data_IF_558403387250
#
_entry.id   IF_558403387250
#
_cell.length_a   1.000
_cell.length_b   1.000
_cell.length_c   1.000
_cell.angle_alpha   90.00
_cell.angle_beta   90.00
_cell.angle_gamma   90.00
#
_symmetry.space_group_name_H-M   'P 1'
#
loop_
_entity.id
_entity.type
_entity.pdbx_description
1 polymer ?
#
# COMPACT_ATOMS: atom_id res chain seq x y z
N UNK A 1 -20.69 -30.27 6.07
CA UNK A 1 -21.73 -29.15 6.32
C UNK A 1 -22.44 -29.44 5.47
N UNK A 2 -24.25 -29.25 5.80
CA UNK A 2 -24.90 -28.66 4.41
C UNK A 2 -25.80 -27.96 4.76
N UNK A 3 -26.31 -27.35 4.02
CA UNK A 3 -26.94 -25.80 3.63
C UNK A 3 -28.13 -26.06 3.03
N UNK A 4 -29.63 -26.23 3.65
CA UNK A 4 -30.78 -26.06 2.42
C UNK A 4 -30.43 -24.82 1.56
N UNK A 5 -30.90 -25.26 0.68
CA UNK A 5 -31.64 -24.36 -0.91
C UNK A 5 -32.84 -24.34 -0.97
N UNK A 6 -33.73 -22.74 -1.35
CA UNK A 6 -35.03 -22.56 -0.77
C UNK A 6 -35.01 -22.15 -2.49
N UNK A 7 -36.49 -22.21 -2.79
CA UNK A 7 -36.93 -21.15 -4.25
C UNK A 7 -38.33 -21.05 -3.32
N UNK A 8 -38.04 -19.91 -2.62
CA UNK A 8 -38.54 -19.05 -2.10
C UNK A 8 -39.05 -17.22 -1.98
N UNK A 9 -38.35 -16.91 -2.74
CA UNK A 9 -38.12 -15.70 -3.22
C UNK A 9 -37.46 -14.79 -2.01
N UNK A 10 -36.03 -15.56 -1.60
CA UNK A 10 -35.67 -14.98 -0.58
C UNK A 10 -34.13 -16.04 -0.77
N UNK A 11 -33.27 -15.53 0.33
CA UNK A 11 -31.98 -16.31 0.50
C UNK A 11 -31.25 -16.25 -0.98
N UNK A 12 -31.51 -14.96 -1.66
CA UNK A 12 -30.98 -14.52 -2.97
C UNK A 12 -31.40 -15.28 -4.12
N UNK A 13 -32.47 -16.17 -3.74
CA UNK A 13 -33.58 -16.20 -5.11
C UNK A 13 -34.32 -15.23 -5.34
N UNK A 14 -34.93 -14.65 -6.09
CA UNK A 14 -35.76 -13.23 -6.57
C UNK A 14 -37.24 -13.66 -6.77
N UNK A 15 -37.75 -15.19 -7.59
CA UNK A 15 -38.83 -15.15 -7.24
C UNK A 15 -39.49 -16.60 -6.63
N UNK A 16 -40.54 -16.54 -5.95
CA UNK A 16 -40.70 -17.94 -5.35
C UNK A 16 -41.58 -18.61 -6.21
N UNK A 17 -41.11 -20.15 -6.52
CA UNK A 17 -42.07 -21.12 -7.26
C UNK A 17 -41.08 -21.25 -9.11
N UNK A 18 -39.98 -20.40 -9.07
CA UNK A 18 -39.66 -20.44 -10.50
C UNK A 18 -38.16 -21.00 -11.19
N UNK A 19 -38.00 -21.64 -10.31
CA UNK A 19 -37.12 -23.23 -10.36
C UNK A 19 -35.74 -22.85 -9.96
N UNK A 20 -35.57 -21.49 -9.32
CA UNK A 20 -34.40 -21.06 -8.49
C UNK A 20 -34.25 -21.22 -7.67
N UNK A 21 -33.11 -21.92 -6.93
CA UNK A 21 -32.82 -21.93 -5.46
C UNK A 21 -31.83 -21.44 -4.86
N UNK A 22 -31.69 -20.54 -4.19
CA UNK A 22 -31.12 -19.57 -3.09
C UNK A 22 -30.38 -20.62 -2.27
N UNK A 23 -29.68 -20.34 -1.31
CA UNK A 23 -28.95 -20.67 -0.17
C UNK A 23 -27.31 -19.90 0.37
N UNK A 24 -27.17 -19.62 1.08
CA UNK A 24 -26.23 -19.28 2.05
C UNK A 24 -25.15 -19.85 2.55
N UNK A 25 -23.78 -19.71 2.35
CA UNK A 25 -22.85 -20.58 2.88
C UNK A 25 -22.72 -19.87 4.04
N UNK A 26 -22.28 -20.52 5.17
CA UNK A 26 -21.99 -19.95 6.26
C UNK A 26 -20.48 -18.86 6.60
N UNK A 27 -20.02 -18.16 6.93
CA UNK A 27 -19.19 -17.17 7.05
C UNK A 27 -17.89 -18.22 7.85
N UNK A 28 -16.80 -18.39 7.23
CA UNK A 28 -15.80 -18.75 7.56
C UNK A 28 -14.60 -17.41 7.38
N UNK A 29 -13.48 -17.97 8.24
CA UNK A 29 -12.77 -17.02 8.84
C UNK A 29 -11.70 -16.82 7.65
N UNK A 30 -11.23 -15.21 7.42
CA UNK A 30 -9.99 -15.26 6.31
C UNK A 30 -8.92 -15.81 5.76
N UNK A 31 -8.59 -16.07 4.93
CA UNK A 31 -7.77 -17.11 4.00
C UNK A 31 -8.08 -18.63 4.14
N UNK A 32 -9.54 -18.89 4.57
CA UNK A 32 -10.14 -20.60 4.86
C UNK A 32 -10.27 -20.67 3.12
N UNK A 33 -9.98 -21.93 2.78
CA UNK A 33 -10.31 -22.66 1.56
C UNK A 33 -11.95 -23.33 2.13
N UNK A 34 -12.43 -23.14 1.24
CA UNK A 34 -14.02 -23.11 1.10
C UNK A 34 -14.31 -24.35 0.32
N UNK A 35 -14.62 -25.71 -0.11
CA UNK A 35 -15.14 -26.81 -1.04
C UNK A 35 -16.58 -26.98 -1.01
N UNK A 36 -17.13 -26.72 -2.10
CA UNK A 36 -18.56 -27.11 -1.72
C UNK A 36 -19.16 -27.57 -3.28
N UNK A 37 -20.43 -28.54 -3.00
CA UNK A 37 -20.58 -28.79 -4.55
C UNK A 37 -22.05 -28.52 -4.02
N UNK A 38 -23.42 -29.03 -5.18
CA UNK A 38 -24.87 -28.61 -5.04
C UNK A 38 -25.27 -29.91 -5.21
N UNK A 39 -25.96 -30.24 -4.50
CA UNK A 39 -26.73 -31.25 -4.41
C UNK A 39 -28.30 -31.54 -4.71
N UNK A 40 -29.46 -31.90 -5.88
CA UNK A 40 -30.74 -31.75 -6.30
C UNK A 40 -30.96 -32.91 -6.10
N UNK A 41 -31.90 -33.59 -5.34
CA UNK A 41 -32.95 -35.06 -4.94
C UNK A 41 -34.34 -34.57 -5.67
N UNK A 42 -34.68 -35.88 -6.46
CA UNK A 42 -36.11 -35.15 -6.88
C UNK A 42 -36.93 -36.14 -5.58
N UNK A 43 -38.01 -35.38 -5.91
CA UNK A 43 -39.31 -35.37 -5.34
C UNK A 43 -39.93 -36.95 -5.25
N UNK A 44 -39.61 -37.50 -6.55
CA UNK A 44 -40.29 -38.76 -7.48
C UNK A 44 -40.46 -39.65 -6.11
N UNK A 45 -41.18 -40.38 -6.84
CA UNK A 45 -40.56 -41.97 -6.48
C UNK A 45 -39.30 -42.53 -6.33
N UNK A 46 -38.49 -42.54 -7.40
CA UNK A 46 -36.82 -43.28 -7.70
C UNK A 46 -35.82 -42.33 -7.06
N UNK A 47 -36.38 -40.91 -6.74
CA UNK A 47 -35.54 -39.83 -5.61
C UNK A 47 -34.19 -39.77 -6.35
N UNK A 48 -34.57 -39.63 -7.52
CA UNK A 48 -33.29 -39.58 -8.65
C UNK A 48 -32.54 -37.84 -7.77
N UNK A 49 -30.92 -38.63 -7.62
CA UNK A 49 -29.84 -36.99 -7.37
C UNK A 49 -29.43 -36.59 -8.40
N UNK A 50 -28.84 -35.36 -8.39
CA UNK A 50 -27.97 -34.90 -9.43
C UNK A 50 -26.95 -34.37 -8.73
N UNK A 51 -25.80 -33.58 -9.54
CA UNK A 51 -24.46 -33.14 -8.71
C UNK A 51 -24.23 -31.73 -9.62
N UNK A 52 -24.09 -31.07 -9.13
CA UNK A 52 -22.75 -30.19 -9.42
C UNK A 52 -21.82 -29.87 -8.47
N UNK A 53 -20.33 -29.90 -9.46
CA UNK A 53 -20.13 -30.17 -10.54
C UNK A 53 -20.67 -31.82 -10.37
N UNK A 54 -20.97 -32.48 -11.83
CA UNK A 54 -21.14 -33.68 -11.90
C UNK A 54 -20.28 -34.94 -11.67
N UNK A 55 -19.29 -34.22 -10.85
CA UNK A 55 -18.16 -35.41 -10.06
C UNK A 55 -17.78 -35.19 -9.09
N UNK A 56 -18.79 -34.53 -8.10
CA UNK A 56 -19.06 -34.27 -7.04
C UNK A 56 -19.23 -36.27 -5.97
N UNK A 57 -18.63 -36.31 -4.92
CA UNK A 57 -17.26 -35.74 -3.98
C UNK A 57 -16.25 -35.30 -4.28
N UNK A 58 -15.62 -35.81 -5.86
CA UNK A 58 -14.28 -35.49 -6.18
C UNK A 58 -14.26 -34.36 -7.00
N UNK A 59 -14.93 -33.71 -7.59
CA UNK A 59 -15.28 -32.53 -7.92
C UNK A 59 -15.50 -31.96 -7.47
N UNK A 60 -15.03 -30.45 -7.00
CA UNK A 60 -16.17 -29.26 -6.36
C UNK A 60 -15.72 -28.21 -6.63
N UNK A 61 -16.61 -27.51 -6.02
CA UNK A 61 -15.76 -25.81 -6.18
C UNK A 61 -15.18 -25.47 -5.50
N UNK A 62 -14.41 -24.22 -5.54
CA UNK A 62 -13.33 -23.88 -4.32
C UNK A 62 -13.64 -22.27 -4.58
N UNK A 63 -13.30 -21.65 -3.24
CA UNK A 63 -13.00 -20.60 -3.18
C UNK A 63 -12.40 -20.37 -2.08
N UNK A 64 -11.40 -18.84 -1.62
CA UNK A 64 -10.39 -18.89 -0.48
C UNK A 64 -11.32 -17.47 0.00
N UNK A 65 -11.73 -17.53 1.13
CA UNK A 65 -12.51 -16.42 1.87
C UNK A 65 -11.25 -15.38 1.87
N UNK A 66 -11.89 -13.93 1.07
CA UNK A 66 -11.03 -13.05 0.93
C UNK A 66 -10.52 -12.09 2.77
N UNK A 67 -9.72 -11.90 2.76
CA UNK A 67 -9.74 -10.62 4.12
C UNK A 67 -10.87 -9.67 3.51
N UNK A 68 -11.56 -9.24 4.73
CA UNK A 68 -11.90 -7.92 4.60
C UNK A 68 -11.06 -6.80 4.62
N UNK A 69 -11.21 -5.53 3.99
CA UNK A 69 -10.10 -4.53 4.62
C UNK A 69 -10.84 -3.70 5.73
N UNK A 70 -9.97 -3.17 6.44
CA UNK A 70 -10.40 -2.11 7.83
C UNK A 70 -10.97 -0.88 7.22
N UNK A 71 -11.83 -0.24 7.96
CA UNK A 71 -11.94 1.28 7.82
C UNK A 71 -11.07 2.06 8.64
N UNK A 72 -10.23 1.34 9.51
CA UNK A 72 -9.62 1.84 10.30
C UNK A 72 -7.57 1.82 9.58
N UNK A 73 -7.42 3.27 9.74
CA UNK A 73 -6.39 4.08 8.98
C UNK A 73 -5.19 4.45 9.82
N UNK A 74 -5.74 4.42 10.96
CA UNK A 74 -5.32 5.40 11.58
C UNK A 74 -3.34 5.17 12.36
N UNK A 75 -2.72 3.85 12.41
CA UNK A 75 -1.71 3.27 12.36
C UNK A 75 -1.44 1.72 10.89
N UNK A 76 -0.43 2.92 10.53
CA UNK A 76 -0.19 1.86 9.52
C UNK A 76 1.61 1.36 9.73
N UNK A 77 1.71 0.24 8.55
CA UNK A 77 3.05 -0.43 8.42
C UNK A 77 4.01 0.89 8.02
N UNK A 78 5.26 1.31 8.70
CA UNK A 78 5.65 2.25 8.49
C UNK A 78 6.93 1.75 7.71
N UNK A 79 8.14 1.13 8.26
CA UNK A 79 9.33 0.80 7.79
C UNK A 79 9.30 -0.99 8.62
N UNK A 80 10.17 -1.37 7.60
CA UNK A 80 10.70 -2.69 8.13
C UNK A 80 12.48 -3.13 7.72
N UNK A 81 12.63 -3.63 8.33
CA UNK A 81 14.41 -4.35 8.63
C UNK A 81 14.38 -5.34 8.42
N UNK A 82 14.19 -6.71 6.95
CA UNK A 82 14.22 -7.69 6.90
C UNK A 82 15.44 -8.12 6.86
N UNK A 83 16.73 -7.62 6.91
CA UNK A 83 18.33 -8.28 7.52
C UNK A 83 18.31 -7.00 7.96
N UNK A 84 18.77 -7.47 9.65
CA UNK A 84 19.46 -6.66 10.26
C UNK A 84 20.89 -7.06 10.73
N UNK A 85 21.90 -6.38 10.67
CA UNK A 85 23.21 -7.22 11.33
C UNK A 85 24.26 -5.92 12.15
N UNK A 86 23.64 -4.55 11.93
CA UNK A 86 24.67 -3.86 12.43
C UNK A 86 23.67 -2.12 13.21
N UNK A 87 22.42 -2.10 12.28
CA UNK A 87 21.51 -1.25 12.79
C UNK A 87 20.99 -0.79 13.81
N UNK A 88 20.34 -1.50 14.82
CA UNK A 88 19.28 -1.38 15.86
C UNK A 88 19.83 -2.85 16.32
N UNK A 89 20.14 -2.65 17.67
CA UNK A 89 19.80 -4.01 18.53
C UNK A 89 18.93 -3.73 19.23
N UNK A 90 18.38 -5.04 19.83
CA UNK A 90 17.05 -5.24 20.92
C UNK A 90 17.84 -4.75 22.70
N UNK A 91 16.64 -4.95 23.26
CA UNK A 91 16.91 -4.79 24.68
C UNK A 91 18.52 -5.82 25.29
N UNK A 92 18.30 -7.01 24.86
CA UNK A 92 19.52 -7.98 25.13
C UNK A 92 20.54 -8.07 23.92
N UNK A 93 20.58 -6.82 23.59
CA UNK A 93 21.78 -6.66 22.46
C UNK A 93 22.03 -7.87 21.06
N UNK A 94 21.22 -7.93 20.71
CA UNK A 94 20.88 -8.63 19.53
C UNK A 94 20.52 -7.74 18.32
N UNK A 95 20.76 -8.10 17.33
CA UNK A 95 20.76 -7.40 15.69
C UNK A 95 19.53 -8.34 15.02
N UNK A 96 18.21 -8.19 15.61
CA UNK A 96 17.22 -9.17 14.76
C UNK A 96 16.49 -7.88 13.84
N UNK A 97 15.52 -8.66 13.01
CA UNK A 97 14.81 -8.03 12.54
C UNK A 97 13.64 -7.49 12.66
N UNK A 98 13.01 -6.00 12.29
CA UNK A 98 12.11 -5.37 13.20
C UNK A 98 11.09 -4.56 11.87
N UNK A 99 9.52 -4.58 12.33
CA UNK A 99 8.77 -3.62 12.28
C UNK A 99 8.15 -2.55 12.65
N UNK A 100 8.32 -1.63 12.31
CA UNK A 100 8.05 -0.46 12.94
C UNK A 100 6.38 0.19 12.33
N UNK A 101 5.62 0.37 13.54
CA UNK A 101 3.94 0.97 13.33
C UNK A 101 4.21 2.65 13.16
N UNK A 102 3.41 3.25 12.73
CA UNK A 102 3.66 4.86 13.28
C UNK A 102 1.83 5.15 13.05
N UNK A 103 1.67 5.93 13.73
CA UNK A 103 0.34 6.45 14.21
C UNK A 103 0.23 8.07 13.89
N UNK A 104 -0.08 8.04 12.41
CA UNK A 104 -0.23 9.13 11.63
C UNK A 104 -1.50 10.41 12.11
N UNK A 105 -1.97 9.89 13.40
CA UNK A 105 -3.03 10.81 14.02
C UNK A 105 -2.43 12.29 14.95
N UNK A 106 -3.53 13.07 14.73
CA UNK A 106 -3.25 13.67 16.24
C UNK A 106 -3.80 13.36 17.32
N UNK A 107 -4.63 12.43 17.71
CA UNK A 107 -4.64 11.73 18.93
C UNK A 107 -4.18 10.59 18.97
N UNK A 108 -4.05 9.72 20.54
CA UNK A 108 -3.42 8.60 20.64
C UNK A 108 -4.14 7.66 20.37
N UNK A 109 -3.56 6.21 19.92
CA UNK A 109 -4.63 5.15 19.18
C UNK A 109 -3.98 4.18 20.12
N UNK A 110 -5.18 3.19 20.12
CA UNK A 110 -5.09 1.86 21.22
C UNK A 110 -5.00 0.68 19.98
N UNK A 111 -3.76 0.17 20.12
CA UNK A 111 -3.72 -0.90 19.29
C UNK A 111 -3.83 -2.40 19.65
N UNK A 112 -4.44 -2.11 20.93
CA UNK A 112 -4.37 -3.47 21.76
C UNK A 112 -5.14 -4.51 21.24
N UNK A 113 -4.80 -5.78 21.08
CA UNK A 113 -5.40 -6.76 20.42
C UNK A 113 -5.67 -6.92 18.73
N UNK A 114 -4.51 -6.12 17.95
CA UNK A 114 -3.95 -6.12 16.79
C UNK A 114 -3.45 -7.03 16.35
N UNK A 115 -3.16 -7.34 15.02
CA UNK A 115 -2.58 -8.39 14.35
C UNK A 115 -1.50 -8.15 13.80
N UNK A 116 -0.29 -8.94 13.68
CA UNK A 116 0.77 -9.08 12.74
C UNK A 116 1.00 -10.20 12.42
N UNK A 117 1.48 -10.19 11.13
CA UNK A 117 1.19 -11.94 10.18
C UNK A 117 1.90 -11.63 8.95
N UNK A 118 3.22 -12.33 8.82
CA UNK A 118 3.86 -12.49 7.53
C UNK A 118 3.19 -13.83 6.98
N UNK A 119 2.05 -14.36 6.91
CA UNK A 119 1.16 -15.67 6.78
C UNK A 119 -0.13 -15.24 5.95
N UNK A 120 -0.21 -15.42 4.66
CA UNK A 120 -1.35 -14.95 4.25
C UNK A 120 -3.11 -16.15 4.54
N UNK A 121 -2.40 -17.31 5.20
CA UNK A 121 -3.05 -18.66 5.35
C UNK A 121 -3.41 -17.99 7.21
N UNK A 122 -2.84 -17.79 7.55
CA UNK A 122 -2.76 -17.09 9.28
C UNK A 122 -2.42 -16.27 9.37
N UNK A 123 -3.74 -15.32 9.54
CA UNK A 123 -3.49 -13.87 10.01
C UNK A 123 -3.70 -13.09 10.77
N UNK A 124 -3.85 -13.83 12.11
CA UNK A 124 -3.81 -13.86 13.61
C UNK A 124 -2.37 -14.49 13.96
N UNK A 125 -1.38 -14.78 13.32
CA UNK A 125 -0.47 -15.31 13.75
C UNK A 125 0.34 -15.02 14.89
N UNK A 126 0.22 -13.28 15.16
CA UNK A 126 1.16 -12.72 16.60
C UNK A 126 0.01 -11.50 16.82
N UNK A 127 -0.45 -11.56 18.18
CA UNK A 127 -1.62 -10.78 18.92
C UNK A 127 -0.46 -9.09 19.43
N UNK A 128 -0.96 -7.87 19.05
CA UNK A 128 -0.07 -6.93 19.99
C UNK A 128 -1.18 -6.96 21.44
N UNK A 129 -0.09 -6.78 22.61
CA UNK A 129 -0.18 -7.04 23.65
C UNK A 129 -1.49 -5.54 24.17
N UNK A 130 -2.45 -6.22 24.83
CA UNK A 130 -3.36 -5.63 25.80
C UNK A 130 -2.63 -4.16 26.26
N UNK A 131 -2.98 -3.15 26.23
CA UNK A 131 -2.34 -1.74 26.88
C UNK A 131 -1.55 -0.88 25.76
N UNK A 132 -1.32 -1.37 24.48
CA UNK A 132 -0.23 -0.61 23.83
C UNK A 132 -1.29 0.46 23.00
N UNK A 133 -0.21 1.42 23.17
CA UNK A 133 -1.05 3.30 22.90
C UNK A 133 0.40 3.63 21.98
N UNK A 134 -0.19 3.59 21.23
CA UNK A 134 1.15 4.20 20.71
C UNK A 134 0.30 6.24 20.56
N UNK A 135 1.03 7.22 20.52
CA UNK A 135 1.08 8.81 21.02
C UNK A 135 1.07 9.09 19.53
N UNK A 136 0.43 10.10 19.42
CA UNK A 136 0.52 11.18 18.01
C UNK A 136 1.55 11.31 17.53
N UNK A 137 1.67 11.00 16.16
CA UNK A 137 2.98 11.13 15.44
C UNK A 137 4.18 10.12 16.05
N UNK A 138 3.80 9.53 16.53
CA UNK A 138 4.88 8.58 17.15
C UNK A 138 4.59 7.39 17.04
N UNK A 139 6.14 6.42 16.83
CA UNK A 139 6.55 4.56 16.59
C UNK A 139 6.25 3.80 17.80
N UNK A 140 5.39 2.48 16.88
CA UNK A 140 6.14 1.30 17.80
C UNK A 140 7.11 0.17 17.12
N UNK A 141 7.88 0.05 17.39
CA UNK A 141 9.01 -1.20 16.91
C UNK A 141 8.52 -2.27 17.41
N UNK A 142 8.21 -3.24 16.85
CA UNK A 142 7.97 -4.65 17.05
C UNK A 142 9.25 -5.39 16.23
N UNK A 143 10.31 -6.34 17.47
CA UNK A 143 11.01 -6.97 16.51
C UNK A 143 11.01 -8.53 16.10
N UNK A 144 11.08 -9.09 15.27
CA UNK A 144 10.27 -10.02 14.59
C UNK A 144 11.65 -11.09 14.27
N UNK A 145 11.66 -12.21 15.51
CA UNK A 145 12.16 -12.66 15.59
C UNK A 145 12.52 -14.13 16.63
N UNK A 146 11.49 -14.20 16.14
CA UNK A 146 10.82 -15.51 17.27
C UNK A 146 10.66 -15.76 18.84
N UNK A 147 11.27 -14.79 19.02
CA UNK A 147 11.86 -14.86 21.18
C UNK A 147 11.13 -14.27 21.53
N UNK A 148 9.95 -14.53 21.36
CA UNK A 148 8.64 -14.20 22.48
C UNK A 148 9.03 -14.02 24.34
N UNK A 149 10.12 -14.43 24.39
CA UNK A 149 10.65 -14.72 25.97
C UNK A 149 11.58 -13.30 26.18
N UNK A 150 11.67 -12.85 25.10
CA UNK A 150 12.42 -11.58 25.64
C UNK A 150 11.47 -10.13 25.61
N UNK A 151 10.23 -10.23 25.11
CA UNK A 151 9.64 -9.17 25.84
C UNK A 151 8.33 -9.18 25.22
N UNK A 152 7.16 -8.09 25.58
CA UNK A 152 5.74 -7.90 24.84
C UNK A 152 6.12 -7.33 23.02
N UNK A 153 6.82 -7.00 22.92
CA UNK A 153 6.76 -6.64 21.46
C UNK A 153 8.25 -7.29 20.38
N UNK A 154 8.20 -8.53 20.67
CA UNK A 154 8.79 -9.25 20.37
C UNK A 154 8.09 -10.58 19.57
N UNK A 155 7.46 -10.70 18.49
CA UNK A 155 6.87 -11.27 17.77
C UNK A 155 7.53 -12.79 17.79
N UNK A 156 6.30 -13.59 17.59
CA UNK A 156 6.62 -14.89 17.41
C UNK A 156 7.18 -15.47 15.58
N UNK A 157 7.59 -14.46 14.61
CA UNK A 157 8.06 -14.91 13.31
C UNK A 157 9.36 -14.14 12.76
N UNK A 158 10.02 -14.40 11.81
CA UNK A 158 11.16 -13.60 11.81
C UNK A 158 10.45 -13.42 10.33
N UNK A 159 11.14 -11.98 9.45
CA UNK A 159 10.86 -11.51 8.19
C UNK A 159 12.18 -12.31 7.10
N UNK A 160 11.48 -12.70 5.99
CA UNK A 160 12.50 -12.88 5.51
C UNK A 160 13.39 -11.90 4.23
N UNK A 161 14.41 -11.66 4.59
CA UNK A 161 15.06 -10.51 3.78
C UNK A 161 15.25 -11.21 2.27
N UNK A 162 14.49 -12.15 1.33
CA UNK A 162 14.53 -12.68 0.22
C UNK A 162 13.36 -11.75 -0.49
N UNK A 163 12.13 -11.54 0.63
CA UNK A 163 10.87 -10.97 -0.05
C UNK A 163 10.26 -11.72 0.64
N UNK A 164 8.78 -10.97 0.97
CA UNK A 164 7.76 -11.79 1.88
C UNK A 164 6.54 -10.70 1.49
N UNK A 165 5.77 -10.86 2.77
CA UNK A 165 4.43 -10.42 2.81
C UNK A 165 3.99 -10.22 4.39
N UNK A 166 3.22 -9.10 4.42
CA UNK A 166 3.33 -8.36 5.92
C UNK A 166 2.09 -8.12 5.91
N UNK A 167 1.04 -8.72 7.30
CA UNK A 167 -0.10 -7.40 7.24
C UNK A 167 -0.60 -7.39 8.78
N UNK A 168 -1.07 -5.78 8.72
CA UNK A 168 -1.55 -5.50 10.12
C UNK A 168 -3.29 -5.81 10.09
N UNK A 169 -3.73 -6.15 11.01
CA UNK A 169 -5.14 -6.22 11.27
C UNK A 169 -5.53 -5.61 12.44
N UNK A 170 -7.20 -5.70 12.63
CA UNK A 170 -7.86 -5.02 13.23
C UNK A 170 -7.90 -6.25 14.37
N UNK A 171 -8.49 -6.29 15.47
CA UNK A 171 -9.19 -7.08 16.30
C UNK A 171 -10.44 -8.14 15.73
N UNK A 172 -10.77 -7.27 14.51
CA UNK A 172 -11.99 -8.04 14.26
C UNK A 172 -11.49 -8.63 12.58
N UNK A 173 -10.24 -8.89 12.79
CA UNK A 173 -9.32 -9.34 11.90
C UNK A 173 -9.47 -9.08 10.20
N UNK A 174 -9.80 -7.83 10.08
CA UNK A 174 -9.83 -6.94 8.95
C UNK A 174 -8.27 -6.02 9.09
N UNK A 175 -7.88 -6.11 7.38
CA UNK A 175 -6.33 -5.91 7.33
C UNK A 175 -6.90 -3.98 7.22
N UNK A 176 -6.06 -3.58 8.18
CA UNK A 176 -5.62 -2.48 8.15
C UNK A 176 -5.00 -1.61 7.39
N UNK A 177 -3.90 -2.59 7.35
CA UNK A 177 -2.37 -2.03 6.27
C UNK A 177 -1.70 -3.37 5.71
N UNK A 178 -1.02 -3.31 4.72
CA UNK A 178 -0.18 -4.89 4.27
C UNK A 178 1.04 -3.83 3.40
N UNK A 179 1.84 -5.10 3.32
CA UNK A 179 3.58 -4.14 2.60
C UNK A 179 3.77 -6.38 1.90
N UNK A 180 4.29 -6.03 1.05
CA UNK A 180 5.06 -6.76 -0.17
C UNK A 180 6.63 -6.42 -0.34
N UNK A 181 7.10 -7.03 -0.42
CA UNK A 181 9.00 -6.71 -0.46
C UNK A 181 9.38 -7.69 -1.18
N UNK A 182 10.42 -7.13 -2.25
CA UNK A 182 11.31 -8.43 -2.96
C UNK A 182 12.56 -8.54 -2.10
N UNK A 183 13.84 -9.06 -2.36
CA UNK A 183 14.61 -8.87 -2.06
C UNK A 183 15.52 -7.60 -0.76
N UNK A 184 15.74 -7.84 0.28
CA UNK A 184 16.54 -6.42 0.63
C UNK A 184 17.87 -6.64 0.69
N UNK A 185 18.46 -5.52 1.08
CA UNK A 185 19.50 -5.22 1.31
C UNK A 185 20.17 -5.21 2.94
N UNK A 186 20.69 -5.66 3.41
CA UNK A 186 21.17 -6.02 5.13
C UNK A 186 21.47 -4.50 5.09
N UNK A 187 21.09 -4.08 6.34
CA UNK A 187 21.10 -2.73 6.90
C UNK A 187 20.53 -1.69 6.58
N UNK A 188 19.23 -1.86 5.54
CA UNK A 188 18.68 -1.23 4.93
C UNK A 188 16.96 -1.03 4.84
N UNK A 189 16.63 -0.02 5.49
CA UNK A 189 15.04 -0.06 5.67
C UNK A 189 14.72 -0.33 4.33
N UNK A 190 13.04 -0.77 4.35
CA UNK A 190 12.34 -0.96 3.45
C UNK A 190 11.20 -0.20 3.82
N UNK A 191 11.26 1.64 3.53
CA UNK A 191 10.11 2.54 4.50
C UNK A 191 9.26 3.08 3.95
N UNK A 192 8.54 3.84 4.02
CA UNK A 192 7.34 4.87 3.29
C UNK A 192 7.81 6.16 3.46
N UNK A 193 8.16 6.43 1.71
CA UNK A 193 8.29 8.39 1.83
C UNK A 193 7.58 8.66 1.27
N UNK A 194 6.72 10.11 1.83
CA UNK A 194 6.75 10.41 2.87
C UNK A 194 6.20 9.35 4.02
N UNK A 195 7.04 9.53 5.05
CA UNK A 195 6.65 8.86 6.46
C UNK A 195 4.91 9.04 6.76
N UNK A 196 4.53 7.66 7.09
CA UNK A 196 3.05 7.37 7.12
C UNK A 196 2.46 6.80 5.84
N UNK A 197 2.51 7.78 4.91
CA UNK A 197 2.52 7.69 3.37
C UNK A 197 2.67 7.29 2.46
N UNK A 198 3.37 7.69 2.22
CA UNK A 198 4.02 7.13 0.75
C UNK A 198 4.22 5.82 0.45
N UNK A 199 5.04 5.79 -0.69
CA UNK A 199 5.48 4.34 -1.22
C UNK A 199 6.60 3.96 -0.55
N UNK A 200 6.50 2.57 -0.58
CA UNK A 200 7.78 1.88 0.01
C UNK A 200 8.79 2.32 -0.89
N UNK A 201 10.40 2.43 0.34
CA UNK A 201 11.12 2.61 -1.24
C UNK A 201 12.52 1.55 0.25
N UNK A 202 13.08 1.61 -0.58
CA UNK A 202 14.91 1.19 0.15
C UNK A 202 15.75 2.20 0.41
N UNK A 203 16.16 2.75 1.77
CA UNK A 203 17.22 3.90 2.39
C UNK A 203 17.89 3.07 3.66
N UNK A 204 18.28 4.35 4.10
CA UNK A 204 19.31 4.28 5.59
C UNK A 204 18.07 3.88 6.42
N UNK A 205 18.00 3.39 7.10
CA UNK A 205 17.13 3.00 8.46
C UNK A 205 16.75 3.98 9.00
N UNK A 206 15.49 4.31 9.82
CA UNK A 206 15.07 5.70 10.05
C UNK A 206 14.99 4.59 12.17
N UNK A 207 14.99 4.04 12.22
CA UNK A 207 14.46 3.14 13.65
C UNK A 207 13.82 4.23 14.78
N UNK A 208 12.48 4.31 14.72
CA UNK A 208 11.65 5.03 15.90
C UNK A 208 11.54 6.56 15.80
N UNK A 209 12.11 6.69 13.60
CA UNK A 209 12.04 8.29 13.17
C UNK A 209 11.59 8.44 12.13
N UNK A 210 11.07 9.57 11.90
CA UNK A 210 10.94 10.08 10.71
C UNK A 210 11.40 9.60 9.58
N UNK A 211 10.54 9.14 8.36
CA UNK A 211 11.73 8.23 7.30
C UNK A 211 11.85 9.28 6.26
N UNK A 212 11.67 10.36 6.12
CA UNK A 212 11.87 11.80 5.41
C UNK A 212 13.26 11.83 5.72
N UNK A 213 14.15 11.52 4.41
CA UNK A 213 15.29 11.80 4.05
C UNK A 213 15.65 13.57 5.11
N UNK A 214 16.38 13.51 6.50
CA UNK A 214 17.16 14.71 7.10
C UNK A 214 18.14 15.07 5.97
N UNK A 215 17.41 16.46 5.58
CA UNK A 215 18.40 16.93 4.78
C UNK A 215 17.65 17.87 3.72
N UNK A 216 16.49 17.94 3.74
CA UNK A 216 15.16 18.72 2.97
C UNK A 216 14.21 18.90 4.45
N UNK A 217 14.74 19.87 5.04
CA UNK A 217 13.38 20.57 6.15
C UNK A 217 12.24 20.25 5.06
N UNK A 218 11.40 19.63 5.48
CA UNK A 218 10.02 20.29 5.20
C UNK A 218 9.70 22.06 5.01
N UNK A 219 10.79 22.46 4.29
CA UNK A 219 9.99 23.90 4.19
C UNK A 219 8.90 23.43 3.31
N UNK A 220 7.86 24.46 3.96
CA UNK A 220 6.50 24.37 3.06
C UNK A 220 6.51 25.19 1.85
N UNK A 221 7.77 24.49 1.14
CA UNK A 221 7.88 24.58 -0.45
C UNK A 221 7.22 24.44 -0.94
N UNK A 222 5.44 25.19 -1.34
CA UNK A 222 4.81 25.13 -2.72
C UNK A 222 5.96 24.40 -3.92
N UNK A 223 5.17 23.15 -4.29
CA UNK A 223 6.06 22.16 -5.03
C UNK A 223 6.26 23.14 -6.55
N UNK A 224 7.47 22.48 -6.68
CA UNK A 224 7.91 23.69 -7.82
C UNK A 224 7.17 23.53 -9.05
N UNK A 225 6.49 24.13 -9.45
CA UNK A 225 5.54 24.42 -11.06
C UNK A 225 5.87 24.77 -12.12
N UNK A 226 5.67 24.60 -13.41
CA UNK A 226 5.95 25.03 -14.42
C UNK A 226 4.67 24.74 -15.44
N UNK A 227 3.93 25.95 -16.15
CA UNK A 227 3.05 25.92 -16.96
C UNK A 227 3.54 26.48 -18.17
N UNK A 228 3.48 25.40 -19.37
CA UNK A 228 3.74 26.30 -20.80
C UNK A 228 2.41 26.58 -21.66
N UNK A 229 2.10 27.74 -22.44
CA UNK A 229 0.81 27.93 -22.78
C UNK A 229 0.57 29.30 -23.65
N UNK A 230 0.57 28.96 -25.02
CA UNK A 230 0.05 27.84 -25.70
C UNK A 230 1.28 27.05 -26.35
N UNK A 231 0.93 25.74 -26.39
CA UNK A 231 1.55 24.73 -26.30
C UNK A 231 1.38 23.49 -27.39
N UNK A 232 1.23 23.61 -28.85
CA UNK A 232 2.31 24.43 -29.18
C UNK A 232 1.94 26.08 -29.04
N UNK A 233 3.26 26.19 -29.56
CA UNK A 233 3.12 28.09 -30.05
C UNK A 233 3.65 28.46 -31.18
N UNK A 234 3.30 29.91 -31.80
CA UNK A 234 3.27 30.34 -32.78
C UNK A 234 4.32 31.62 -32.69
N UNK A 235 3.48 32.50 -31.92
CA UNK A 235 4.57 33.63 -32.07
C UNK A 235 4.59 34.03 -30.12
N UNK A 236 4.13 33.82 -29.68
CA UNK A 236 4.48 33.87 -28.15
C UNK A 236 3.81 32.13 -26.81
N UNK A 237 4.96 32.67 -26.04
CA UNK A 237 5.12 31.53 -25.35
C UNK A 237 4.83 31.96 -23.72
N UNK A 238 3.58 31.65 -23.32
CA UNK A 238 3.31 32.39 -21.38
C UNK A 238 3.69 30.92 -21.04
N UNK A 239 4.24 31.38 -19.69
CA UNK A 239 5.22 30.62 -18.59
C UNK A 239 4.43 31.14 -17.23
N UNK A 240 3.70 29.85 -16.50
CA UNK A 240 3.44 30.27 -15.06
C UNK A 240 4.48 29.55 -14.52
N UNK A 241 5.41 29.83 -13.23
CA UNK A 241 6.16 29.20 -12.95
C UNK A 241 6.14 29.66 -11.18
N UNK A 242 5.81 28.37 -10.55
CA UNK A 242 7.11 28.73 -9.17
C UNK A 242 7.69 28.00 -8.89
N UNK A 243 8.86 28.52 -8.59
CA UNK A 243 10.21 28.02 -8.03
C UNK A 243 10.33 28.19 -6.29
N UNK A 244 10.16 27.60 -5.24
CA UNK A 244 10.46 28.23 -4.21
C UNK A 244 11.72 28.89 -4.16
N UNK A 245 13.04 28.48 -4.85
CA UNK A 245 14.31 29.04 -5.14
C UNK A 245 14.57 29.69 -5.88
N UNK A 246 13.77 30.31 -7.13
CA UNK A 246 13.66 31.42 -8.05
C UNK A 246 14.25 31.09 -9.38
N UNK A 247 15.01 30.04 -8.96
CA UNK A 247 15.74 29.56 -10.37
C UNK A 247 15.70 29.89 -11.76
N UNK A 248 16.70 30.57 -12.58
CA UNK A 248 16.53 30.57 -13.90
C UNK A 248 15.98 29.98 -14.45
N UNK A 249 15.45 30.29 -15.50
CA UNK A 249 14.74 29.23 -16.67
C UNK A 249 15.45 28.85 -18.13
N UNK A 250 15.89 27.65 -17.92
CA UNK A 250 16.43 27.74 -19.25
C UNK A 250 15.75 26.85 -20.40
N UNK A 251 16.07 27.11 -21.44
CA UNK A 251 15.29 26.63 -22.68
C UNK A 251 16.54 25.56 -23.71
N UNK A 252 16.40 24.72 -24.03
CA UNK A 252 17.14 23.58 -24.84
C UNK A 252 16.32 22.98 -25.91
N UNK A 253 17.21 22.64 -26.89
CA UNK A 253 16.97 22.15 -28.39
C UNK A 253 16.86 20.39 -27.33
N UNK A 254 16.34 19.99 -28.34
CA UNK A 254 16.23 17.87 -28.30
C UNK A 254 17.49 17.59 -28.50
N UNK A 255 18.88 18.42 -28.73
CA UNK A 255 20.15 17.86 -29.04
C UNK A 255 20.79 18.36 -27.16
N UNK A 256 20.21 18.98 -26.42
CA UNK A 256 20.32 19.64 -25.35
C UNK A 256 21.10 20.40 -25.02
N UNK A 257 21.33 21.60 -26.43
CA UNK A 257 21.97 22.82 -26.36
C UNK A 257 21.02 23.86 -25.82
N UNK A 258 21.59 24.34 -24.95
CA UNK A 258 20.71 25.72 -23.90
C UNK A 258 20.99 26.51 -25.37
N UNK A 259 19.74 27.48 -25.38
CA UNK A 259 19.47 28.29 -26.52
C UNK A 259 19.11 29.59 -25.96
N UNK A 260 18.49 29.72 -24.22
CA UNK A 260 17.94 30.60 -23.84
C UNK A 260 18.38 30.07 -22.61
N UNK A 261 18.76 31.50 -21.37
CA UNK A 261 18.53 31.60 -20.13
C UNK A 261 17.70 32.86 -19.56
N UNK A 262 17.06 32.61 -18.88
CA UNK A 262 15.65 33.86 -18.69
C UNK A 262 15.81 33.88 -17.19
N UNK A 263 15.78 35.21 -16.69
CA UNK A 263 16.23 35.38 -14.78
C UNK A 263 14.45 35.12 -14.65
N UNK A 264 14.24 34.50 -13.26
CA UNK A 264 13.43 34.16 -12.55
C UNK A 264 11.76 35.13 -12.93
N UNK A 265 10.63 34.71 -13.24
CA UNK A 265 9.43 35.46 -12.76
C UNK A 265 8.67 34.45 -12.42
N UNK A 266 7.45 34.89 -11.78
CA UNK A 266 6.33 34.05 -11.72
C UNK A 266 5.03 33.97 -12.62
N UNK A 267 5.34 35.00 -14.06
CA UNK A 267 5.04 34.47 -15.53
C UNK A 267 5.80 35.73 -16.06
N UNK A 268 6.17 34.83 -17.30
CA UNK A 268 6.84 35.58 -18.30
C UNK A 268 6.29 35.28 -19.98
N UNK A 269 6.61 35.94 -20.51
CA UNK A 269 5.81 35.67 -21.92
C UNK A 269 7.17 36.14 -22.81
N UNK A 270 7.15 35.22 -23.63
CA UNK A 270 8.86 35.18 -24.69
C UNK A 270 7.87 34.67 -25.92
N UNK A 271 8.71 35.71 -26.76
CA UNK A 271 8.59 35.21 -28.38
C UNK A 271 9.36 34.67 -28.82
N UNK A 272 8.28 33.30 -29.80
CA UNK A 272 9.08 32.30 -29.91
C UNK A 272 8.46 32.28 -31.57
N UNK A 273 8.21 33.44 -32.33
CA UNK A 273 8.24 33.56 -33.41
C UNK A 273 9.08 33.87 -34.41
N UNK A 274 10.41 33.68 -34.04
CA UNK A 274 11.93 33.44 -34.85
C UNK A 274 12.40 32.28 -34.51
N UNK A 275 11.47 31.33 -33.33
CA UNK A 275 12.58 30.31 -33.21
C UNK A 275 12.44 29.39 -34.73
N UNK A 276 12.87 28.21 -34.96
CA UNK A 276 12.66 26.86 -35.73
C UNK A 276 11.66 26.10 -35.14
N UNK A 277 10.66 25.75 -36.18
CA UNK A 277 9.31 24.63 -36.12
C UNK A 277 10.22 23.53 -35.08
N UNK A 278 9.68 23.33 -34.13
CA UNK A 278 10.82 21.86 -33.39
C UNK A 278 10.02 21.37 -32.03
N UNK A 279 10.83 20.79 -31.34
CA UNK A 279 10.50 20.65 -30.03
C UNK A 279 11.84 21.59 -29.21
N UNK A 280 11.25 21.62 -28.08
CA UNK A 280 12.10 22.33 -27.08
C UNK A 280 11.81 21.62 -25.53
N UNK A 281 12.50 21.92 -24.79
CA UNK A 281 12.42 21.76 -23.53
C UNK A 281 12.33 23.10 -22.51
N UNK A 282 11.72 23.24 -21.65
CA UNK A 282 11.87 24.19 -20.63
C UNK A 282 12.22 23.95 -19.30
N UNK A 283 12.79 24.20 -18.97
CA UNK A 283 13.50 24.09 -17.43
C UNK A 283 13.34 24.92 -16.30
N UNK A 284 13.18 25.18 -15.49
CA UNK A 284 13.10 25.24 -14.32
C UNK A 284 13.54 24.23 -12.86
N UNK A 285 15.02 24.70 -12.75
CA UNK A 285 15.42 23.54 -11.41
C UNK A 285 15.63 22.51 -11.69
N UNK A 286 14.16 21.52 -10.95
CA UNK A 286 14.08 20.02 -11.00
C UNK A 286 12.79 20.28 -11.85
N UNK A 287 12.33 20.70 -12.45
CA UNK A 287 10.58 20.88 -13.75
C UNK A 287 11.48 21.05 -14.28
N UNK A 288 10.85 20.33 -15.53
CA UNK A 288 10.93 20.57 -16.72
C UNK A 288 9.80 20.39 -17.92
N UNK A 289 9.24 20.93 -18.74
CA UNK A 289 7.92 20.77 -19.93
C UNK A 289 8.82 20.30 -21.36
N UNK A 290 7.98 19.56 -21.78
CA UNK A 290 8.05 19.72 -23.42
C UNK A 290 7.41 20.69 -23.99
N UNK A 291 7.83 21.57 -24.94
CA UNK A 291 7.40 23.07 -25.66
C UNK A 291 7.31 22.18 -27.10
N UNK A 292 6.20 22.40 -27.90
CA UNK A 292 6.27 22.39 -29.21
C UNK A 292 5.85 23.74 -30.33
N UNK A 293 6.99 24.18 -30.85
CA UNK A 293 6.88 25.54 -32.00
C UNK A 293 6.75 25.19 -33.33
N UNK A 294 5.97 26.00 -33.95
CA UNK A 294 4.89 25.61 -35.25
C UNK A 294 5.23 26.64 -35.96
#
# INVERSE_FOLDING_TARGET
QKTQMFDDGAHDDSLSGDGIYGGTIPGYAAGTWVRYYIQAAAGNTAKSVRYLPAGAEHDVFIYTVAPQLSNDTLVVINEVMASNSTTAADNFGEYDDWIELFNQNTAPVDISGYYLSDNPVNLNKWQIPAGTIIQPNDYLIVWADEDSAQGPYHANFKLSGSGEMLYLLDPSQKIVDSLTWGPQITDQGFARVPNGSGPFVIQGPTFGANNNPTGLEETTATPAYLSLYPNPATETLNLQIQDPNERDIEIFTMMGQRIHTITYAPYLTIDVSSWPSGVYIVRCGEVSKKLMVE
#
